data_IF_446034530548
#
_entry.id   IF_446034530548
#
_cell.length_a   1.000
_cell.length_b   1.000
_cell.length_c   1.000
_cell.angle_alpha   90.00
_cell.angle_beta   90.00
_cell.angle_gamma   90.00
#
_symmetry.space_group_name_H-M   'P 1'
#
loop_
_entity.id
_entity.type
_entity.pdbx_description
1 polymer ?
#
# COMPACT_ATOMS: atom_id res chain seq x y z
N UNK A 1 -3.66 -2.87 22.69
CA UNK A 1 -3.62 -1.53 21.62
C UNK A 1 -2.04 -0.91 20.99
N UNK A 2 -2.47 -0.65 19.79
CA UNK A 2 -1.62 -0.71 18.49
C UNK A 2 -0.95 0.86 19.06
N UNK A 3 0.68 1.06 19.04
CA UNK A 3 1.21 2.23 19.00
C UNK A 3 1.09 3.22 18.46
N UNK A 4 1.42 4.78 18.50
CA UNK A 4 1.22 5.63 17.49
C UNK A 4 2.46 5.45 16.80
N UNK A 5 3.91 4.77 17.44
CA UNK A 5 4.78 4.71 16.74
C UNK A 5 4.38 3.23 15.61
N UNK A 6 3.77 2.67 15.90
CA UNK A 6 3.64 1.22 15.23
C UNK A 6 2.83 1.73 14.21
N UNK A 7 1.84 2.39 14.60
CA UNK A 7 0.83 3.01 13.10
C UNK A 7 1.91 3.89 11.96
N UNK A 8 2.54 4.80 12.51
CA UNK A 8 3.63 5.59 11.81
C UNK A 8 4.66 5.13 10.81
N UNK A 9 5.13 4.19 11.74
CA UNK A 9 5.75 2.58 10.81
C UNK A 9 5.17 2.16 9.68
N UNK A 10 3.84 1.67 10.14
CA UNK A 10 3.11 1.06 8.69
C UNK A 10 2.68 1.68 7.84
N UNK A 11 2.11 3.44 8.22
CA UNK A 11 2.13 4.34 7.32
C UNK A 11 3.28 4.34 6.38
N UNK A 12 4.39 5.05 7.08
CA UNK A 12 5.49 5.43 6.26
C UNK A 12 5.75 3.81 5.34
N UNK A 13 5.44 2.48 5.21
CA UNK A 13 5.48 1.30 4.25
C UNK A 13 4.72 2.43 3.19
N UNK A 14 3.79 1.75 3.78
CA UNK A 14 1.83 2.10 2.81
C UNK A 14 2.28 3.10 1.73
N UNK A 15 2.80 4.16 2.10
CA UNK A 15 3.81 5.71 1.22
C UNK A 15 4.53 5.30 0.41
N UNK A 16 5.38 4.39 0.67
CA UNK A 16 6.91 4.00 -0.16
C UNK A 16 6.51 3.09 -0.99
N UNK A 17 5.15 2.43 -0.80
CA UNK A 17 4.80 0.81 -2.32
C UNK A 17 5.03 1.68 -2.89
N UNK A 18 5.35 0.92 -4.51
CA UNK A 18 5.53 1.73 -6.05
C UNK A 18 4.27 1.86 -6.10
N UNK A 19 4.03 2.89 -6.82
CA UNK A 19 2.76 3.47 -7.81
C UNK A 19 2.43 2.24 -8.85
N UNK A 20 1.49 1.72 -8.73
CA UNK A 20 1.10 0.27 -9.64
C UNK A 20 1.05 -0.74 -9.18
N UNK A 21 2.11 -1.13 -7.82
CA UNK A 21 2.09 -2.18 -7.23
C UNK A 21 0.56 -2.67 -7.16
N UNK A 22 0.10 -3.64 -7.25
CA UNK A 22 -0.93 -4.28 -6.95
C UNK A 22 -1.31 -4.97 -5.88
N UNK A 23 -0.70 -5.02 -5.37
CA UNK A 23 -0.31 -6.17 -3.84
C UNK A 23 -1.17 -6.05 -2.78
N UNK A 24 -1.33 -4.55 -2.32
CA UNK A 24 -1.86 -4.00 -1.17
C UNK A 24 -2.16 -2.91 -1.17
N UNK A 25 -3.34 -2.57 -0.68
CA UNK A 25 -4.09 -1.02 -0.18
C UNK A 25 -4.42 -0.83 0.73
N UNK A 26 -3.88 0.28 1.05
CA UNK A 26 -3.67 1.05 2.64
C UNK A 26 -4.91 1.55 2.38
N UNK A 27 -5.36 2.00 3.67
CA UNK A 27 -7.11 2.67 4.18
C UNK A 27 -6.97 3.11 5.44
N UNK A 28 -8.06 4.00 5.84
CA UNK A 28 -8.40 4.48 6.98
C UNK A 28 -9.72 4.74 7.32
N UNK A 29 -10.75 3.94 8.13
CA UNK A 29 -12.12 3.94 8.35
C UNK A 29 -12.04 4.84 9.26
N UNK A 30 -12.83 6.00 8.72
CA UNK A 30 -13.39 7.01 9.91
C UNK A 30 -14.18 6.50 11.09
N UNK A 31 -14.83 5.71 10.39
CA UNK A 31 -16.28 5.40 11.22
C UNK A 31 -16.11 4.25 12.72
N UNK A 32 -14.78 3.64 12.25
CA UNK A 32 -14.35 2.41 13.02
C UNK A 32 -12.94 3.55 14.13
N UNK A 33 -13.09 4.46 13.73
CA UNK A 33 -11.01 4.94 13.53
C UNK A 33 -9.82 3.93 13.40
N UNK A 34 -10.12 3.32 12.37
CA UNK A 34 -9.28 2.31 12.28
C UNK A 34 -8.28 2.38 11.24
N UNK A 35 -6.79 2.14 10.60
CA UNK A 35 -5.89 1.76 10.03
C UNK A 35 -6.27 0.64 9.49
N UNK A 36 -6.58 0.13 8.45
CA UNK A 36 -6.11 -1.60 7.74
C UNK A 36 -5.63 -1.35 6.52
N UNK A 37 -5.55 -2.62 5.95
CA UNK A 37 -5.02 -3.03 4.25
C UNK A 37 -5.92 -4.24 3.80
N UNK A 38 -5.87 -3.90 2.57
CA UNK A 38 -6.54 -5.29 1.89
C UNK A 38 -5.52 -5.76 0.35
N UNK A 39 -5.25 -7.02 0.77
CA UNK A 39 -4.72 -7.63 -0.26
C UNK A 39 -5.04 -7.65 -1.91
N UNK A 40 -4.47 -7.86 -2.81
CA UNK A 40 -5.19 -8.03 -3.94
C UNK A 40 -5.54 -9.49 -4.00
N UNK A 41 -5.01 -10.39 -3.02
CA UNK A 41 -5.48 -11.78 -3.03
C UNK A 41 -6.65 -12.21 -2.40
N UNK A 42 -6.98 -11.03 -1.91
CA UNK A 42 -8.30 -11.03 -0.55
C UNK A 42 -9.50 -11.20 -1.42
N UNK A 43 -9.22 -9.86 -2.53
CA UNK A 43 -10.73 -10.04 -3.44
C UNK A 43 -11.02 -11.39 -4.66
N UNK A 44 -10.17 -12.38 -4.53
CA UNK A 44 -9.92 -13.46 -5.07
C UNK A 44 -10.81 -15.06 -4.04
N UNK A 45 -11.47 -13.85 -2.95
CA UNK A 45 -11.85 -15.14 -2.11
C UNK A 45 -13.48 -14.66 -2.25
N UNK A 46 -13.52 -13.87 -3.10
CA UNK A 46 -15.23 -13.18 -2.84
C UNK A 46 -15.63 -13.78 -4.58
N UNK A 47 -16.96 -14.15 -4.69
CA UNK A 47 -17.85 -13.95 -5.72
C UNK A 47 -18.50 -12.79 -6.49
N UNK A 48 -18.86 -12.58 -7.08
CA UNK A 48 -19.72 -11.19 -8.28
C UNK A 48 -20.11 -9.98 -7.20
N UNK A 49 -20.71 -10.81 -6.01
CA UNK A 49 -21.72 -10.45 -5.24
C UNK A 49 -21.20 -9.84 -3.70
N UNK A 50 -19.25 -9.94 -3.92
CA UNK A 50 -18.58 -9.78 -2.64
C UNK A 50 -19.17 -10.73 -2.18
N UNK A 51 -19.36 -12.27 -1.65
CA UNK A 51 -19.82 -13.19 -1.07
C UNK A 51 -18.76 -14.20 -1.24
N UNK A 52 -18.19 -15.03 0.12
CA UNK A 52 -17.16 -15.76 0.14
C UNK A 52 -17.69 -16.72 -1.05
N UNK A 53 -16.60 -16.98 -1.87
CA UNK A 53 -16.75 -17.76 -2.99
C UNK A 53 -16.55 -19.32 -2.51
N UNK A 54 -17.91 -20.29 -3.19
CA UNK A 54 -18.41 -22.04 -2.68
C UNK A 54 -17.03 -22.66 -2.90
N UNK A 55 -15.83 -22.13 -4.11
CA UNK A 55 -14.51 -22.92 -4.76
C UNK A 55 -13.50 -22.29 -4.08
N UNK A 56 -13.53 -21.01 -3.20
CA UNK A 56 -12.43 -20.99 -2.36
C UNK A 56 -12.11 -20.98 -1.12
N UNK A 57 -10.93 -21.80 -0.49
CA UNK A 57 -10.60 -21.88 0.94
C UNK A 57 -9.09 -21.35 1.16
N UNK A 58 -9.73 -20.05 3.02
CA UNK A 58 -9.24 -19.19 3.46
C UNK A 58 -8.59 -20.20 4.54
N UNK A 59 -7.31 -19.29 5.03
CA UNK A 59 -6.62 -19.67 6.58
C UNK A 59 -7.41 -18.45 7.71
N UNK A 60 -8.02 -17.43 7.05
CA UNK A 60 -8.38 -16.89 7.53
C UNK A 60 -9.67 -17.10 8.78
N UNK A 61 -9.66 -16.74 10.45
CA UNK A 61 -10.59 -16.92 11.05
C UNK A 61 -12.26 -16.55 10.44
N UNK A 62 -13.07 -17.13 10.66
CA UNK A 62 -14.41 -16.54 10.38
C UNK A 62 -15.13 -14.95 10.59
N UNK A 63 -14.45 -14.48 11.88
CA UNK A 63 -14.16 -13.02 12.13
C UNK A 63 -13.47 -11.92 11.03
N UNK A 64 -12.29 -12.62 10.92
CA UNK A 64 -11.43 -12.03 9.92
C UNK A 64 -12.01 -12.05 8.72
N UNK A 65 -12.58 -13.05 8.09
CA UNK A 65 -13.42 -12.79 6.62
C UNK A 65 -14.62 -12.12 6.45
N UNK A 66 -15.21 -12.36 7.79
CA UNK A 66 -16.23 -11.50 7.31
C UNK A 66 -15.93 -9.87 7.94
N UNK A 67 -14.75 -9.49 8.31
CA UNK A 67 -14.13 -8.40 8.74
C UNK A 67 -13.23 -7.63 7.26
N UNK A 68 -12.80 -8.55 6.54
CA UNK A 68 -12.29 -8.47 4.91
C UNK A 68 -13.15 -8.17 4.18
N UNK A 69 -14.26 -8.90 3.96
CA UNK A 69 -15.47 -9.03 3.14
C UNK A 69 -16.62 -7.46 3.51
N UNK A 70 -16.58 -7.28 4.53
CA UNK A 70 -16.87 -6.18 5.41
C UNK A 70 -16.29 -4.68 4.61
N UNK A 71 -15.50 -4.59 4.42
CA UNK A 71 -14.05 -3.38 4.19
C UNK A 71 -14.52 -3.29 2.88
N UNK A 72 -14.14 -4.51 1.62
CA UNK A 72 -14.26 -5.02 0.66
C UNK A 72 -15.31 -4.20 -0.16
N UNK A 73 -16.76 -4.72 0.74
CA UNK A 73 -17.90 -4.20 0.26
C UNK A 73 -18.06 -2.55 0.51
N UNK A 74 -18.08 -1.65 1.57
CA UNK A 74 -17.43 -0.49 1.76
C UNK A 74 -16.65 0.19 0.68
N UNK A 75 -15.44 -0.87 0.57
CA UNK A 75 -15.04 0.33 -0.68
C UNK A 75 -15.29 0.59 -2.29
N UNK A 76 -15.87 -1.13 -2.50
CA UNK A 76 -16.40 -0.81 -3.96
C UNK A 76 -17.93 -0.29 -4.14
N UNK A 77 -18.57 -0.07 -2.97
CA UNK A 77 -19.68 1.14 -2.67
C UNK A 77 -19.31 2.53 -2.72
N UNK A 78 -17.87 2.69 -2.70
CA UNK A 78 -17.36 4.26 -2.52
C UNK A 78 -17.84 4.52 -1.21
N UNK A 79 -18.08 3.99 0.24
CA UNK A 79 -18.18 4.67 1.47
C UNK A 79 -17.28 5.79 1.32
N UNK A 80 -17.75 6.93 1.78
CA UNK A 80 -16.88 8.41 1.91
C UNK A 80 -16.28 8.29 3.45
N UNK A 81 -16.68 7.49 4.12
CA UNK A 81 -15.99 7.32 5.51
C UNK A 81 -14.65 6.62 5.04
N UNK A 82 -14.62 5.74 4.12
CA UNK A 82 -13.23 5.14 3.67
C UNK A 82 -11.98 5.91 3.34
N UNK A 83 -10.84 6.33 3.75
CA UNK A 83 -9.57 7.06 2.71
C UNK A 83 -8.94 6.02 2.06
N UNK A 84 -8.97 6.30 1.18
CA UNK A 84 -7.12 5.71 0.88
C UNK A 84 -6.48 6.50 1.13
N UNK A 85 -5.14 6.02 1.54
CA UNK A 85 -3.83 6.32 1.75
C UNK A 85 -2.85 6.51 0.97
N UNK A 86 -2.76 7.50 0.10
CA UNK A 86 -2.04 7.84 -1.01
C UNK A 86 -0.54 7.09 -1.22
N UNK A 87 0.19 6.86 -2.32
CA UNK A 87 1.50 6.45 -2.35
C UNK A 87 2.22 7.76 -2.67
N UNK A 88 3.58 7.81 -2.38
CA UNK A 88 4.11 9.17 -3.18
C UNK A 88 4.64 8.84 -4.26
N UNK A 89 3.60 9.82 -5.43
CA UNK A 89 3.87 10.12 -6.49
C UNK A 89 4.91 9.57 -6.66
N UNK A 90 5.28 9.16 -8.50
CA UNK A 90 6.07 9.10 -8.82
C UNK A 90 7.05 10.11 -9.37
N UNK A 91 6.28 11.65 -9.50
CA UNK A 91 6.87 12.93 -9.78
C UNK A 91 7.55 13.58 -8.68
N UNK A 92 7.11 13.03 -7.58
CA UNK A 92 7.67 13.22 -6.38
C UNK A 92 8.54 12.78 -5.96
N UNK A 93 8.53 11.59 -6.29
CA UNK A 93 9.88 10.47 -5.84
C UNK A 93 11.65 11.11 -6.60
N UNK A 94 10.98 11.20 -7.93
CA UNK A 94 11.45 12.25 -8.86
C UNK A 94 12.70 13.37 -8.22
N UNK A 95 11.16 13.87 -7.81
CA UNK A 95 12.09 15.55 -7.40
C UNK A 95 12.44 15.38 -6.37
N UNK A 96 12.28 14.24 -5.16
CA UNK A 96 12.82 14.35 -3.91
C UNK A 96 14.20 13.75 -3.88
N UNK A 97 14.08 12.44 -4.94
CA UNK A 97 15.45 11.97 -5.32
C UNK A 97 16.87 13.01 -5.86
N UNK A 98 16.26 13.79 -6.71
CA UNK A 98 17.08 14.55 -7.77
C UNK A 98 16.92 16.31 -6.48
N UNK A 99 16.61 16.67 -5.53
CA UNK A 99 16.85 17.29 -4.34
C UNK A 99 18.00 16.53 -3.63
N UNK A 100 18.30 15.23 -3.51
CA UNK A 100 19.35 15.03 -2.32
C UNK A 100 20.10 14.63 -2.98
N UNK A 101 20.73 14.45 -4.35
CA UNK A 101 21.89 14.35 -5.22
C UNK A 101 22.32 15.65 -5.54
N UNK A 102 21.22 16.93 -5.52
CA UNK A 102 21.66 18.18 -5.22
C UNK A 102 22.09 19.27 -4.45
N UNK A 103 22.05 17.97 -2.99
CA UNK A 103 22.75 18.28 -1.25
C UNK A 103 24.01 17.87 -1.61
N UNK A 104 24.48 17.05 -2.37
CA UNK A 104 26.12 16.48 -2.55
C UNK A 104 27.10 17.20 -2.97
N UNK A 105 28.24 16.87 -2.62
CA UNK A 105 29.07 17.88 -3.10
C UNK A 105 30.37 16.75 -4.15
N UNK A 106 29.90 15.68 -4.20
CA UNK A 106 31.36 14.60 -4.91
C UNK A 106 30.64 14.40 -6.19
N UNK A 107 30.88 15.52 -6.86
CA UNK A 107 30.79 15.18 -8.54
C UNK A 107 30.47 13.59 -9.13
N UNK A 108 30.88 13.13 -8.72
CA UNK A 108 31.16 11.41 -9.55
C UNK A 108 30.41 10.94 -9.34
N UNK A 109 29.90 11.01 -7.65
CA UNK A 109 28.20 10.65 -7.37
C UNK A 109 26.85 10.80 -7.67
N UNK A 110 27.20 12.25 -7.47
CA UNK A 110 26.31 13.36 -8.52
C UNK A 110 25.99 13.10 -9.84
N UNK A 111 26.60 12.48 -10.43
CA UNK A 111 27.09 11.87 -12.01
C UNK A 111 26.24 11.18 -11.65
N UNK A 112 26.63 9.63 -10.76
CA UNK A 112 26.20 8.42 -10.93
C UNK A 112 24.50 8.71 -10.79
N UNK A 113 24.36 9.44 -9.53
CA UNK A 113 22.81 9.54 -8.65
C UNK A 113 22.12 9.99 -10.18
N UNK A 114 22.19 11.08 -10.94
CA UNK A 114 21.67 11.92 -11.89
C UNK A 114 21.66 10.84 -13.15
N UNK A 115 22.22 9.78 -13.34
CA UNK A 115 22.03 8.95 -14.31
C UNK A 115 20.89 7.96 -13.79
N UNK A 116 20.90 7.62 -12.67
CA UNK A 116 19.67 6.70 -12.32
C UNK A 116 18.73 7.33 -12.01
N UNK A 117 18.13 8.28 -12.14
CA UNK A 117 16.97 9.11 -12.11
C UNK A 117 16.83 9.47 -13.42
N UNK A 118 17.60 9.62 -14.49
CA UNK A 118 17.39 9.64 -15.80
C UNK A 118 17.06 8.05 -16.20
N UNK A 119 16.99 7.00 -15.43
CA UNK A 119 17.08 5.81 -15.98
C UNK A 119 15.44 5.32 -15.30
N UNK A 120 14.99 6.09 -14.67
CA UNK A 120 13.54 5.68 -13.79
C UNK A 120 13.46 5.21 -13.04
N UNK A 121 14.67 5.16 -12.21
CA UNK A 121 14.70 3.83 -10.98
C UNK A 121 13.73 3.83 -9.64
N UNK A 122 13.54 5.37 -9.94
CA UNK A 122 12.34 5.91 -8.91
C UNK A 122 10.84 5.21 -9.14
N UNK A 123 10.79 4.54 -10.12
CA UNK A 123 9.31 3.89 -10.65
C UNK A 123 9.08 2.72 -9.76
N UNK A 124 10.09 1.52 -9.68
CA UNK A 124 10.18 0.60 -9.06
C UNK A 124 10.57 0.35 -7.22
N UNK A 125 11.92 1.43 -7.14
CA UNK A 125 11.67 1.43 -5.83
C UNK A 125 11.86 3.19 -5.22
N UNK A 126 11.48 3.20 -4.09
CA UNK A 126 11.94 4.76 -3.83
C UNK A 126 12.83 4.57 -2.93
N UNK A 127 14.28 4.35 -3.84
CA UNK A 127 15.77 3.83 -3.00
C UNK A 127 16.74 4.16 -4.13
N UNK A 128 18.02 4.16 -3.90
CA UNK A 128 19.30 4.57 -5.05
C UNK A 128 19.71 3.72 -4.37
N UNK A 129 20.35 2.74 -5.43
CA UNK A 129 20.80 1.30 -5.48
C UNK A 129 22.59 1.62 -5.09
N UNK A 130 23.00 2.37 -3.77
CA UNK A 130 24.56 2.93 -3.34
C UNK A 130 25.64 2.58 -4.42
N UNK A 131 25.94 1.19 -4.44
CA UNK A 131 27.01 0.06 -4.63
C UNK A 131 27.53 0.39 -3.76
N UNK A 132 29.24 0.25 -4.41
CA UNK A 132 30.43 0.55 -3.38
C UNK A 132 30.83 1.85 -3.45
N UNK A 133 30.43 2.40 -4.69
CA UNK A 133 30.63 3.90 -4.66
C UNK A 133 30.33 5.21 -3.75
N UNK A 134 29.87 4.60 -2.65
CA UNK A 134 29.21 5.72 -1.79
C UNK A 134 29.52 5.34 -0.59
N UNK A 135 29.96 6.18 0.46
CA UNK A 135 30.62 6.01 1.65
C UNK A 135 29.41 5.75 2.91
N UNK A 136 29.46 5.05 4.13
CA UNK A 136 28.66 4.96 4.79
C UNK A 136 27.96 6.20 5.11
N UNK A 137 28.49 7.65 5.50
CA UNK A 137 27.90 8.46 6.00
C UNK A 137 26.49 9.16 4.92
N UNK A 138 27.01 8.90 3.48
CA UNK A 138 26.14 9.44 2.79
C UNK A 138 24.79 8.30 2.68
N UNK A 139 24.87 6.61 2.86
CA UNK A 139 23.86 6.60 3.14
C UNK A 139 22.86 6.24 4.20
N UNK A 140 23.70 7.00 5.09
CA UNK A 140 23.45 7.07 6.60
C UNK A 140 22.29 8.32 5.89
N UNK A 141 22.84 9.80 6.05
CA UNK A 141 22.22 10.60 5.72
C UNK A 141 21.13 10.29 4.31
N UNK A 142 20.97 10.12 2.73
CA UNK A 142 19.66 8.97 2.34
C UNK A 142 18.72 8.47 3.15
N UNK A 143 18.94 7.68 3.95
CA UNK A 143 18.25 7.17 5.00
C UNK A 143 17.08 8.16 5.76
N UNK A 144 18.10 9.34 6.68
CA UNK A 144 17.62 9.58 7.21
C UNK A 144 16.21 10.87 6.65
N UNK A 145 17.21 11.23 5.47
CA UNK A 145 16.31 12.59 4.56
C UNK A 145 15.29 11.79 3.87
N UNK A 146 15.21 10.35 3.71
CA UNK A 146 14.14 9.95 2.93
C UNK A 146 12.78 9.29 4.32
N UNK A 147 13.19 9.27 4.91
CA UNK A 147 12.49 8.89 6.64
C UNK A 147 12.01 10.34 6.80
N UNK A 148 12.58 11.21 6.90
CA UNK A 148 12.31 12.73 7.46
C UNK A 148 10.95 13.06 6.00
N UNK A 149 11.18 13.09 4.86
CA UNK A 149 10.28 13.03 4.15
C UNK A 149 9.10 12.03 4.56
N UNK A 150 8.70 11.16 4.14
CA UNK A 150 8.24 10.18 4.10
C UNK A 150 7.24 10.46 5.75
N UNK A 151 7.98 10.77 6.77
CA UNK A 151 6.79 11.19 8.27
C UNK A 151 6.45 12.31 7.55
N UNK A 152 6.85 13.33 6.99
CA UNK A 152 6.11 14.67 6.62
C UNK A 152 4.99 14.26 5.79
N UNK A 153 4.95 13.67 4.94
CA UNK A 153 3.54 13.13 3.75
C UNK A 153 2.71 12.15 4.55
N UNK A 154 3.03 11.27 5.75
CA UNK A 154 2.62 10.80 6.75
C UNK A 154 1.79 12.00 7.29
N UNK A 155 2.61 12.92 8.09
CA UNK A 155 1.76 13.75 8.62
C UNK A 155 0.77 14.67 8.17
N UNK A 156 1.49 15.06 6.61
CA UNK A 156 0.22 15.69 5.77
C UNK A 156 -0.55 15.23 6.04
N UNK A 157 -0.73 13.63 5.34
CA UNK A 157 -2.14 13.28 5.15
C UNK A 157 -3.42 13.01 6.72
N UNK A 158 -2.75 12.52 7.70
CA UNK A 158 -3.33 12.86 9.21
C UNK A 158 -3.79 14.04 9.57
N UNK A 159 -3.04 14.92 8.98
CA UNK A 159 -3.69 16.55 9.24
C UNK A 159 -5.13 16.97 8.01
N UNK A 160 -4.67 16.53 7.13
CA UNK A 160 -5.82 16.90 6.39
C UNK A 160 -6.91 15.87 6.34
N UNK A 161 -6.96 14.77 7.19
CA UNK A 161 -8.28 14.21 7.39
C UNK A 161 -8.56 14.08 8.99
N UNK A 162 -7.81 14.86 9.79
CA UNK A 162 -8.37 15.05 11.30
C UNK A 162 -8.11 13.73 11.83
N UNK A 163 -6.89 13.00 11.61
CA UNK A 163 -6.58 11.60 12.48
C UNK A 163 -5.72 12.08 13.32
N UNK A 164 -6.52 11.75 14.40
CA UNK A 164 -5.90 11.51 16.02
C UNK A 164 -5.30 9.95 16.11
N UNK A 165 -4.36 9.69 16.09
CA UNK A 165 -3.45 8.33 16.23
C UNK A 165 -3.49 8.25 17.75
N UNK A 166 -3.87 8.77 18.62
CA UNK A 166 -4.12 8.46 19.64
C UNK A 166 -5.63 7.60 20.34
N UNK A 167 -6.42 7.73 19.17
CA UNK A 167 -7.56 7.33 19.44
C UNK A 167 -7.85 6.15 18.64
N UNK A 168 -6.83 5.62 17.17
CA UNK A 168 -7.01 5.50 16.13
C UNK A 168 -5.87 3.72 16.37
N UNK A 169 -7.00 3.11 16.05
CA UNK A 169 -6.42 1.46 15.91
C UNK A 169 -5.69 1.11 14.47
N UNK A 170 -4.84 -0.11 14.29
CA UNK A 170 -4.26 -0.34 13.19
C UNK A 170 -4.82 -2.06 13.61
N UNK A 171 -5.57 -2.77 12.06
CA UNK A 171 -5.93 -3.59 12.36
C UNK A 171 -4.60 -4.46 11.19
N UNK A 172 -4.33 -5.50 12.12
CA UNK A 172 -3.79 -6.45 11.57
C UNK A 172 -4.47 -8.17 11.38
N UNK A 173 -4.49 -8.68 10.57
CA UNK A 173 -4.49 -10.41 10.26
C UNK A 173 -3.80 -10.81 11.13
N UNK A 174 -4.13 -11.81 12.05
CA UNK A 174 -3.61 -12.88 12.74
C UNK A 174 -2.63 -13.80 11.81
N UNK A 175 -2.66 -13.79 10.94
CA UNK A 175 -2.14 -15.00 10.02
C UNK A 175 -1.16 -13.95 8.66
N UNK A 176 -0.51 -15.15 8.36
CA UNK A 176 -0.34 -14.42 6.87
C UNK A 176 -1.28 -15.44 6.17
N UNK A 177 -2.44 -14.34 5.91
CA UNK A 177 -3.68 -14.17 4.76
C UNK A 177 -3.26 -15.67 3.89
N UNK A 178 -3.73 -16.37 3.37
CA UNK A 178 -3.68 -17.30 2.06
C UNK A 178 -5.05 -17.83 1.59
N UNK A 179 -5.53 -17.85 0.06
CA UNK A 179 -6.36 -18.24 -0.55
C UNK A 179 -6.19 -18.94 -1.35
N UNK A 180 -6.83 -20.32 -1.19
CA UNK A 180 -6.78 -21.29 -2.46
C UNK A 180 -8.11 -21.41 -3.35
N UNK A 181 -8.08 -21.90 -4.47
CA UNK A 181 -9.29 -21.44 -5.28
C UNK A 181 -8.99 -22.95 -5.72
N UNK A 182 -9.54 -23.97 -5.98
CA UNK A 182 -10.37 -25.10 -6.70
C UNK A 182 -10.56 -24.80 -7.78
N UNK A 183 -10.05 -25.57 -8.97
CA UNK A 183 -10.45 -25.12 -10.13
C UNK A 183 -11.25 -26.20 -10.67
N UNK A 184 -11.23 -27.33 -10.47
CA UNK A 184 -11.64 -28.17 -10.69
C UNK A 184 -13.27 -28.63 -10.30
N UNK A 185 -13.75 -28.44 -9.52
CA UNK A 185 -14.87 -28.05 -9.30
C UNK A 185 -15.69 -26.96 -10.24
N UNK A 186 -16.11 -28.18 -11.43
CA UNK A 186 -16.88 -27.97 -12.62
C UNK A 186 -18.36 -27.61 -12.10
N UNK A 187 -18.91 -28.10 -10.88
CA UNK A 187 -19.92 -27.71 -10.52
C UNK A 187 -20.34 -26.23 -10.75
N UNK A 188 -20.07 -25.26 -10.96
CA UNK A 188 -19.84 -24.00 -10.97
C UNK A 188 -19.51 -23.16 -12.62
N UNK A 189 -18.97 -24.32 -13.61
CA UNK A 189 -18.71 -23.42 -14.86
C UNK A 189 -19.90 -23.00 -15.61
N UNK A 190 -21.06 -23.31 -15.80
CA UNK A 190 -22.13 -22.69 -16.03
C UNK A 190 -22.43 -21.21 -15.57
N UNK A 191 -21.38 -20.99 -14.69
CA UNK A 191 -21.72 -19.61 -14.33
C UNK A 191 -20.51 -18.34 -14.68
N UNK A 192 -19.66 -18.48 -15.85
CA UNK A 192 -19.15 -17.35 -16.69
C UNK A 192 -20.78 -17.01 -17.70
N UNK A 193 -21.49 -16.02 -16.50
CA UNK A 193 -22.69 -15.14 -16.96
C UNK A 193 -21.48 -14.59 -17.15
N UNK A 194 -21.99 -13.66 -18.47
CA UNK A 194 -21.62 -12.00 -18.88
C UNK A 194 -21.07 -11.60 -17.70
N UNK A 195 -19.90 -11.45 -18.00
CA UNK A 195 -19.22 -10.61 -16.13
C UNK A 195 -20.01 -9.23 -16.74
N UNK A 196 -20.60 -8.89 -15.80
CA UNK A 196 -21.63 -8.28 -14.82
C UNK A 196 -20.52 -7.28 -14.00
N UNK A 197 -19.72 -6.05 -14.61
CA UNK A 197 -18.88 -5.45 -14.49
C UNK A 197 -19.29 -4.65 -12.93
N UNK A 198 -19.72 -5.02 -12.11
CA UNK A 198 -19.52 -4.34 -10.63
C UNK A 198 -18.70 -4.76 -9.92
N UNK A 199 -17.46 -5.30 -9.77
CA UNK A 199 -15.99 -5.14 -9.10
C UNK A 199 -15.34 -3.70 -10.09
N UNK A 200 -14.95 -2.98 -9.39
CA UNK A 200 -13.92 -1.49 -9.98
C UNK A 200 -12.60 -2.16 -8.96
N UNK A 201 -12.17 -3.13 -9.13
CA UNK A 201 -11.05 -2.88 -8.51
C UNK A 201 -9.79 -2.83 -9.72
N UNK A 202 -10.15 -3.10 -10.70
CA UNK A 202 -9.63 -2.62 -11.74
C UNK A 202 -9.76 -1.38 -12.09
N UNK A 203 -10.87 -0.10 -11.76
CA UNK A 203 -10.57 0.96 -12.29
C UNK A 203 -9.57 1.95 -11.20
N UNK A 204 -9.04 1.53 -10.21
CA UNK A 204 -7.87 1.97 -9.51
C UNK A 204 -6.67 2.60 -9.81
N UNK A 205 -6.62 2.68 -11.69
CA UNK A 205 -5.70 3.05 -11.85
C UNK A 205 -5.37 3.93 -13.08
#
# INVERSE_FOLDING_TARGET
MTSPLQILNWLTIGFEQPTGSLTEHFYYDKQDSEFFSILFTDYFMLDEDFNLASNVTTNYSKQEEDYVVSKIKRIEENDPTIISIPRITLEDRKNFMQQFADTLSDEKLVAVLNQRIKNHDYNNKFDFYFGNEVDELTKVKWEETKNMFLLQQVETFLNLNNINLNKTSLWLADANGSVSIDLRNENNTKNFKKIKSKKSWWKLW
#
